data_IF_999654541401
#
_entry.id   IF_999654541401
#
_cell.length_a   1.000
_cell.length_b   1.000
_cell.length_c   1.000
_cell.angle_alpha   90.00
_cell.angle_beta   90.00
_cell.angle_gamma   90.00
#
_symmetry.space_group_name_H-M   'P 1'
#
loop_
_entity.id
_entity.type
_entity.pdbx_description
1 polymer ?
#
# COMPACT_ATOMS: atom_id res chain seq x y z
N UNK A 1 -13.29 -7.61 17.35
CA UNK A 1 -12.03 -7.03 17.06
C UNK A 1 -12.65 -5.56 17.42
N UNK A 2 -11.76 -4.62 18.22
CA UNK A 2 -12.43 -3.15 17.86
C UNK A 2 -11.65 -2.51 17.29
N UNK A 3 -12.06 -1.59 16.87
CA UNK A 3 -11.55 -0.76 15.32
C UNK A 3 -10.60 0.13 15.88
N UNK A 4 -9.57 -0.03 15.57
CA UNK A 4 -8.39 1.32 15.66
C UNK A 4 -7.92 2.51 14.67
N UNK A 5 -8.47 2.19 13.40
CA UNK A 5 -7.81 2.89 12.37
C UNK A 5 -9.70 3.49 11.61
N UNK A 6 -9.84 4.80 11.11
CA UNK A 6 -11.13 5.78 10.39
C UNK A 6 -10.43 6.35 9.55
N UNK A 7 -10.81 6.57 8.30
CA UNK A 7 -10.47 7.28 7.24
C UNK A 7 -11.59 8.09 6.72
N UNK A 8 -11.48 9.06 6.26
CA UNK A 8 -12.96 9.95 5.29
C UNK A 8 -11.75 10.84 4.85
N UNK A 9 -12.44 11.47 3.62
CA UNK A 9 -12.62 12.28 2.80
C UNK A 9 -13.66 13.07 2.47
N UNK A 10 -13.56 13.95 0.98
CA UNK A 10 -14.48 14.77 0.49
C UNK A 10 -14.38 14.20 -0.96
N UNK A 11 -14.08 12.88 -1.25
CA UNK A 11 -14.56 12.35 -2.89
C UNK A 11 -15.36 10.59 -1.96
N UNK A 12 -16.96 10.79 -2.38
CA UNK A 12 -18.07 9.36 -1.52
C UNK A 12 -17.66 7.88 -2.39
N UNK A 13 -17.36 7.88 -3.52
CA UNK A 13 -16.77 6.65 -3.99
C UNK A 13 -15.34 6.24 -3.27
N UNK A 14 -14.23 7.52 -2.68
CA UNK A 14 -13.07 6.78 -2.07
C UNK A 14 -13.82 6.02 -0.20
N UNK A 15 -14.35 7.07 -0.03
CA UNK A 15 -15.04 6.59 1.34
C UNK A 15 -16.16 5.37 1.48
N UNK A 16 -16.73 5.07 0.51
CA UNK A 16 -17.38 3.33 0.26
C UNK A 16 -16.09 2.40 0.17
N UNK A 17 -15.08 3.17 -0.67
CA UNK A 17 -13.92 2.04 -0.46
C UNK A 17 -13.51 1.86 0.36
N UNK A 18 -13.25 3.10 1.20
CA UNK A 18 -12.70 2.70 2.55
C UNK A 18 -13.69 1.98 3.73
N UNK A 19 -15.06 1.99 3.14
CA UNK A 19 -15.61 1.31 4.62
C UNK A 19 -15.90 -0.45 3.60
N UNK A 20 -15.91 -0.56 2.05
CA UNK A 20 -16.06 -1.81 1.50
C UNK A 20 -14.14 -2.63 2.50
N UNK A 21 -13.58 -1.63 2.28
CA UNK A 21 -11.99 -2.62 3.15
C UNK A 21 -12.19 -2.99 4.54
N UNK A 22 -13.02 -2.33 5.56
CA UNK A 22 -13.45 -2.68 6.73
C UNK A 22 -14.67 -3.81 6.83
N UNK A 23 -15.37 -4.17 5.61
CA UNK A 23 -15.90 -5.19 5.84
C UNK A 23 -15.47 -6.51 5.31
N UNK A 24 -14.87 -5.89 4.13
CA UNK A 24 -13.80 -7.21 3.80
C UNK A 24 -13.04 -7.53 4.97
N UNK A 25 -12.06 -6.98 5.89
CA UNK A 25 -11.56 -7.69 6.58
C UNK A 25 -11.77 -7.88 7.81
N UNK A 26 -12.77 -7.17 8.26
CA UNK A 26 -14.29 -8.30 9.09
C UNK A 26 -14.71 -9.43 9.10
N UNK A 27 -15.07 -9.39 7.69
CA UNK A 27 -15.30 -10.64 7.42
C UNK A 27 -14.37 -11.95 6.93
N UNK A 28 -13.16 -11.51 6.66
CA UNK A 28 -12.29 -12.45 6.62
C UNK A 28 -11.39 -12.18 8.08
N UNK A 29 -11.82 -12.05 9.34
CA UNK A 29 -11.14 -12.19 10.55
C UNK A 29 -12.21 -12.82 11.61
N UNK A 30 -12.03 -14.53 11.38
CA UNK A 30 -12.89 -15.25 11.98
C UNK A 30 -11.98 -16.62 12.54
N UNK A 31 -11.69 -16.29 13.56
CA UNK A 31 -10.79 -17.10 14.23
C UNK A 31 -9.56 -17.09 13.75
N UNK A 32 -9.16 -17.00 12.69
CA UNK A 32 -7.94 -17.27 11.68
C UNK A 32 -7.83 -16.37 10.42
N UNK A 33 -7.10 -15.47 9.66
CA UNK A 33 -7.17 -14.74 8.80
C UNK A 33 -7.60 -15.42 7.76
N UNK A 34 -8.79 -15.59 6.99
CA UNK A 34 -9.04 -16.59 5.47
C UNK A 34 -8.72 -15.49 4.70
N UNK A 35 -8.33 -16.08 3.16
CA UNK A 35 -8.86 -15.52 2.28
C UNK A 35 -10.36 -15.04 1.62
N UNK A 36 -11.03 -15.81 2.04
CA UNK A 36 -12.63 -15.26 1.79
C UNK A 36 -13.05 -16.12 2.78
N UNK A 37 -14.68 -15.79 2.99
CA UNK A 37 -15.47 -16.48 3.64
C UNK A 37 -16.71 -16.87 3.05
N UNK A 38 -16.94 -17.20 2.14
CA UNK A 38 -18.01 -17.94 1.33
C UNK A 38 -17.89 -18.87 0.79
N UNK A 39 -16.91 -19.35 -0.41
CA UNK A 39 -16.72 -20.55 -1.13
C UNK A 39 -15.76 -21.42 0.33
N UNK A 40 -15.95 -22.77 -0.42
CA UNK A 40 -15.29 -23.46 0.48
C UNK A 40 -13.54 -23.90 0.39
N UNK A 41 -13.27 -22.68 0.92
CA UNK A 41 -11.65 -22.66 0.99
C UNK A 41 -11.62 -21.98 2.50
N UNK A 42 -11.67 -20.92 2.56
CA UNK A 42 -11.63 -20.37 3.84
C UNK A 42 -10.29 -20.71 4.86
N UNK A 43 -9.28 -20.68 4.76
CA UNK A 43 -7.88 -21.00 4.49
C UNK A 43 -6.90 -19.76 4.59
N UNK A 44 -5.99 -19.88 6.21
CA UNK A 44 -5.25 -19.02 6.44
C UNK A 44 -3.73 -19.32 5.32
N UNK A 45 -3.47 -19.18 4.04
CA UNK A 45 -2.67 -19.27 3.37
C UNK A 45 -1.42 -18.63 3.83
N UNK A 46 -0.52 -19.95 4.35
CA UNK A 46 0.74 -20.00 5.02
C UNK A 46 1.57 -21.20 4.17
N UNK A 47 1.75 -21.67 3.08
CA UNK A 47 1.73 -23.04 3.15
C UNK A 47 2.93 -22.68 1.67
N UNK A 48 3.98 -24.24 1.63
CA UNK A 48 5.53 -23.96 0.94
C UNK A 48 5.10 -24.19 -0.54
N UNK A 49 4.26 -23.19 -0.99
CA UNK A 49 4.23 -23.28 -2.60
C UNK A 49 3.61 -21.68 -2.51
N UNK A 50 4.53 -21.02 -3.37
CA UNK A 50 3.86 -19.63 -3.89
C UNK A 50 3.35 -19.50 -5.00
N UNK A 51 2.54 -18.26 -4.97
CA UNK A 51 1.58 -18.30 -5.91
C UNK A 51 1.98 -17.25 -7.19
N UNK A 52 3.72 -16.74 -7.36
CA UNK A 52 3.95 -15.85 -8.48
C UNK A 52 3.28 -14.55 -8.03
N UNK A 53 2.87 -13.48 -8.87
CA UNK A 53 1.99 -12.14 -8.96
C UNK A 53 0.94 -12.89 -9.22
N UNK A 54 0.17 -13.41 -7.86
CA UNK A 54 -1.53 -14.01 -8.55
C UNK A 54 -2.36 -12.57 -8.45
N UNK A 55 -3.14 -12.66 -9.91
CA UNK A 55 -4.34 -12.00 -10.32
C UNK A 55 -3.46 -10.54 -10.76
N UNK A 56 -2.65 -10.91 -11.02
CA UNK A 56 -1.83 -9.48 -11.74
C UNK A 56 -2.48 -9.61 -13.79
N UNK A 57 -2.49 -8.19 -14.10
CA UNK A 57 -3.31 -8.25 -15.27
C UNK A 57 -2.38 -7.84 -16.46
N UNK A 58 -1.13 -8.14 -15.94
CA UNK A 58 -0.19 -7.95 -17.36
C UNK A 58 0.04 -9.53 -18.08
N UNK A 59 -0.75 -10.36 -17.86
CA UNK A 59 -0.90 -11.84 -18.38
C UNK A 59 -2.11 -11.96 -19.47
N UNK A 60 -2.11 -12.61 -20.01
CA UNK A 60 -3.43 -12.68 -20.83
C UNK A 60 -4.93 -13.15 -19.98
N UNK A 61 -5.80 -13.14 -20.86
CA UNK A 61 -7.23 -13.15 -20.35
C UNK A 61 -7.74 -14.32 -19.83
N UNK A 62 -7.78 -14.31 -18.40
CA UNK A 62 -8.04 -15.48 -17.83
C UNK A 62 -6.94 -16.32 -17.15
N UNK A 63 -6.02 -15.89 -17.05
CA UNK A 63 -4.55 -16.38 -16.38
C UNK A 63 -4.84 -15.61 -15.18
N UNK A 64 -4.21 -16.90 -13.89
CA UNK A 64 -4.59 -16.34 -11.88
C UNK A 64 -3.22 -16.20 -11.85
N UNK A 65 -1.92 -16.40 -12.96
CA UNK A 65 -0.80 -15.88 -12.66
C UNK A 65 -0.49 -14.44 -13.58
N UNK A 66 -0.13 -13.47 -12.54
CA UNK A 66 0.81 -12.37 -14.01
C UNK A 66 1.95 -12.58 -14.32
N UNK A 67 2.65 -11.81 -15.29
CA UNK A 67 3.53 -12.17 -16.09
C UNK A 67 5.05 -11.65 -15.08
N UNK A 68 5.38 -11.59 -14.05
CA UNK A 68 6.57 -11.32 -13.36
C UNK A 68 7.02 -12.84 -13.13
N UNK A 69 8.68 -13.28 -13.05
CA UNK A 69 8.82 -13.68 -12.87
C UNK A 69 8.84 -14.76 -11.34
N UNK A 70 8.70 -15.78 -11.59
CA UNK A 70 8.04 -16.56 -10.11
C UNK A 70 9.69 -16.61 -9.14
N UNK A 71 10.65 -16.72 -9.81
CA UNK A 71 12.01 -16.55 -9.49
C UNK A 71 12.98 -14.86 -8.37
N UNK A 72 12.05 -14.66 -9.50
CA UNK A 72 12.42 -12.72 -8.96
C UNK A 72 11.47 -12.86 -7.66
N UNK A 73 10.28 -13.05 -8.04
CA UNK A 73 9.60 -12.53 -6.62
C UNK A 73 9.80 -13.37 -5.22
N UNK A 74 10.57 -14.65 -5.45
CA UNK A 74 10.92 -15.99 -4.10
C UNK A 74 12.02 -14.87 -4.00
N UNK A 75 12.96 -14.51 -4.58
CA UNK A 75 14.52 -14.24 -4.93
C UNK A 75 14.35 -12.81 -3.77
N UNK A 76 13.30 -11.93 -4.04
CA UNK A 76 12.80 -10.34 -3.67
C UNK A 76 12.56 -10.72 -2.02
N UNK A 77 11.61 -11.47 -2.20
CA UNK A 77 11.02 -12.22 -0.61
C UNK A 77 12.00 -12.35 0.42
N UNK A 78 12.67 -12.99 -0.08
CA UNK A 78 14.31 -14.17 0.60
C UNK A 78 14.80 -12.79 0.91
N UNK A 79 15.07 -12.05 0.42
CA UNK A 79 16.17 -10.54 0.51
C UNK A 79 15.11 -10.16 1.79
N UNK A 80 14.11 -9.84 1.47
CA UNK A 80 13.06 -8.79 2.28
C UNK A 80 13.09 -9.32 3.93
N UNK A 81 12.43 -10.85 3.57
CA UNK A 81 12.59 -11.76 4.86
C UNK A 81 14.12 -11.84 5.63
N UNK A 82 15.25 -12.05 5.31
CA UNK A 82 16.78 -11.99 5.49
C UNK A 82 16.53 -10.34 6.23
N UNK A 83 16.41 -9.49 5.56
CA UNK A 83 16.38 -8.09 6.24
C UNK A 83 15.51 -8.02 7.66
N UNK A 84 14.25 -8.29 7.91
CA UNK A 84 13.76 -8.14 8.45
C UNK A 84 14.24 -8.98 9.78
N UNK A 85 14.50 -10.25 9.87
CA UNK A 85 15.22 -10.86 10.61
C UNK A 85 16.62 -10.61 11.20
N UNK A 86 17.64 -9.66 10.24
CA UNK A 86 18.38 -8.96 10.71
C UNK A 86 17.85 -7.55 11.75
N UNK A 87 17.29 -7.16 11.49
CA UNK A 87 16.37 -5.86 12.32
C UNK A 87 15.95 -6.29 13.42
N UNK A 88 14.78 -7.58 13.67
CA UNK A 88 14.65 -8.20 14.72
C UNK A 88 15.89 -8.24 15.65
N UNK A 89 16.35 -8.94 15.13
CA UNK A 89 17.92 -9.73 15.69
C UNK A 89 18.63 -8.53 16.29
N UNK A 90 19.14 -7.17 16.03
CA UNK A 90 19.33 -6.16 16.26
C UNK A 90 18.30 -5.60 17.26
N UNK A 91 17.21 -5.37 17.01
CA UNK A 91 16.16 -5.04 18.57
C UNK A 91 16.81 -5.58 19.46
N UNK A 92 16.94 -7.17 19.18
CA UNK A 92 16.87 -8.32 20.49
C UNK A 92 18.08 -8.21 20.85
N UNK A 93 19.54 -7.68 20.54
CA UNK A 93 20.89 -7.90 20.61
C UNK A 93 21.44 -9.19 20.73
N UNK A 94 20.86 -9.54 19.89
CA UNK A 94 21.24 -11.35 18.84
C UNK A 94 22.40 -10.68 18.22
N UNK A 95 23.50 -11.50 18.28
CA UNK A 95 24.43 -11.45 16.91
C UNK A 95 23.58 -12.08 15.42
N UNK A 96 23.55 -11.11 14.46
CA UNK A 96 23.21 -10.90 12.98
C UNK A 96 24.16 -11.27 12.19
N UNK A 97 25.31 -11.36 12.32
CA UNK A 97 26.40 -10.80 11.48
C UNK A 97 26.48 -12.38 10.21
N UNK A 98 25.98 -13.53 10.55
CA UNK A 98 25.51 -14.20 9.13
C UNK A 98 24.80 -14.14 8.42
N UNK A 99 23.57 -13.43 9.34
CA UNK A 99 22.57 -12.75 8.27
C UNK A 99 22.82 -11.71 7.38
N UNK A 100 23.79 -10.78 8.15
CA UNK A 100 24.30 -9.87 7.43
C UNK A 100 24.79 -9.85 6.13
N UNK A 101 25.80 -11.03 6.47
CA UNK A 101 26.79 -11.78 5.39
C UNK A 101 25.82 -12.17 3.86
N UNK A 102 24.75 -13.23 4.57
CA UNK A 102 23.79 -13.68 3.50
C UNK A 102 22.88 -12.78 3.12
N UNK A 103 22.63 -11.92 3.19
CA UNK A 103 21.74 -10.49 3.00
C UNK A 103 22.79 -9.80 1.74
N UNK A 104 24.04 -9.78 2.23
CA UNK A 104 24.75 -8.82 0.81
C UNK A 104 24.99 -10.03 -0.32
N UNK A 105 25.01 -11.28 0.20
CA UNK A 105 25.18 -12.12 -0.92
C UNK A 105 23.90 -12.62 -1.59
N UNK A 106 22.82 -12.43 -1.42
CA UNK A 106 21.31 -12.13 -1.89
C UNK A 106 21.23 -10.73 -2.69
N UNK A 107 21.74 -9.90 -1.93
CA UNK A 107 21.52 -8.81 -3.14
C UNK A 107 22.51 -8.75 -3.85
N UNK A 108 23.50 -9.09 -4.02
CA UNK A 108 24.62 -9.36 -5.25
C UNK A 108 23.93 -10.47 -6.16
N UNK A 109 23.54 -11.69 -5.64
CA UNK A 109 22.62 -12.26 -6.90
C UNK A 109 21.72 -12.33 -7.43
N UNK A 110 20.88 -11.42 -6.64
CA UNK A 110 19.65 -10.68 -7.13
C UNK A 110 19.95 -10.03 -8.49
N UNK A 111 20.84 -8.21 -8.11
CA UNK A 111 21.40 -7.74 -9.31
C UNK A 111 21.84 -8.60 -10.33
N UNK A 112 23.06 -9.15 -10.26
CA UNK A 112 23.58 -9.71 -10.85
C UNK A 112 22.51 -10.74 -12.44
N UNK A 113 21.66 -11.33 -11.43
CA UNK A 113 20.43 -12.17 -12.24
C UNK A 113 19.32 -11.91 -13.08
N UNK A 114 19.15 -10.46 -12.32
CA UNK A 114 17.99 -9.84 -12.78
C UNK A 114 18.42 -7.99 -13.11
N UNK A 115 18.96 -7.76 -14.24
CA UNK A 115 19.49 -6.41 -14.53
C UNK A 115 18.59 -5.64 -15.00
N UNK A 116 17.30 -6.41 -15.78
CA UNK A 116 16.06 -5.61 -16.03
C UNK A 116 14.67 -6.23 -15.70
N UNK A 117 13.73 -4.89 -15.19
CA UNK A 117 12.49 -5.49 -15.28
C UNK A 117 12.00 -5.01 -15.66
N UNK A 118 10.49 -5.89 -16.13
CA UNK A 118 10.02 -6.31 -17.38
C UNK A 118 8.00 -5.92 -16.90
N UNK A 119 7.87 -5.75 -15.71
CA UNK A 119 6.57 -5.71 -15.40
C UNK A 119 6.32 -4.72 -14.32
N UNK A 120 5.40 -4.11 -14.00
CA UNK A 120 4.94 -3.30 -12.94
C UNK A 120 5.53 -3.84 -11.22
N UNK A 121 5.01 -5.00 -10.89
CA UNK A 121 5.46 -5.67 -9.89
C UNK A 121 6.97 -5.45 -9.46
N UNK A 122 7.36 -6.20 -10.83
CA UNK A 122 9.04 -6.15 -10.53
C UNK A 122 9.82 -4.64 -10.19
N UNK A 123 9.54 -4.29 -10.39
CA UNK A 123 9.82 -2.43 -10.31
C UNK A 123 9.50 -2.33 -9.09
N UNK A 124 8.01 -2.27 -9.08
CA UNK A 124 7.49 -2.04 -7.43
C UNK A 124 8.51 -2.69 -6.33
N UNK A 125 8.47 -4.03 -6.83
CA UNK A 125 9.85 -5.00 -5.76
C UNK A 125 10.70 -4.75 -5.78
N UNK A 126 11.20 -4.13 -6.59
CA UNK A 126 13.29 -3.97 -6.70
C UNK A 126 13.22 -2.61 -6.30
N UNK A 127 12.48 -1.36 -6.10
CA UNK A 127 12.69 0.03 -5.77
C UNK A 127 11.93 -0.74 -4.12
N UNK A 128 10.82 -0.82 -3.53
CA UNK A 128 10.15 -1.01 -2.54
C UNK A 128 11.15 -1.86 -1.30
N UNK A 129 11.63 -3.06 -1.54
CA UNK A 129 12.83 -3.84 -0.85
C UNK A 129 13.83 -3.37 -1.07
N UNK A 130 14.72 -2.11 -1.90
CA UNK A 130 15.72 -1.54 -1.99
C UNK A 130 16.84 -2.82 -2.40
N UNK A 131 16.15 -3.21 -3.65
CA UNK A 131 17.10 -4.26 -4.46
C UNK A 131 17.63 -3.72 -5.55
N UNK A 132 17.16 -2.81 -6.04
CA UNK A 132 17.90 -2.34 -7.16
C UNK A 132 19.12 -1.49 -7.36
N UNK A 133 19.74 -1.14 -8.28
CA UNK A 133 21.29 -0.64 -7.63
C UNK A 133 20.79 0.74 -7.59
N UNK A 134 19.77 1.22 -8.56
CA UNK A 134 18.93 2.53 -8.72
C UNK A 134 17.91 2.31 -8.38
N UNK A 135 17.34 3.26 -7.45
CA UNK A 135 15.69 2.39 -7.05
C UNK A 135 15.11 3.56 -7.63
N UNK A 136 15.47 5.03 -7.76
CA UNK A 136 15.42 5.85 -8.72
C UNK A 136 14.41 5.35 -9.90
N UNK A 137 15.55 4.83 -10.74
CA UNK A 137 15.54 4.58 -12.11
C UNK A 137 14.64 3.76 -12.26
N UNK A 138 13.92 2.45 -11.30
CA UNK A 138 13.40 1.27 -10.73
C UNK A 138 12.17 2.15 -10.60
N UNK A 139 11.77 2.91 -9.97
CA UNK A 139 10.52 3.69 -9.81
C UNK A 139 10.24 4.69 -11.16
N UNK A 140 10.91 5.13 -11.96
CA UNK A 140 10.86 5.88 -13.10
C UNK A 140 10.06 5.26 -13.93
N UNK A 141 11.03 3.97 -14.27
CA UNK A 141 10.58 2.87 -15.40
C UNK A 141 8.85 2.77 -15.22
N UNK A 142 9.06 2.29 -13.83
CA UNK A 142 7.32 1.69 -13.11
C UNK A 142 6.09 2.82 -13.57
N UNK A 143 6.67 4.56 -13.82
CA UNK A 143 5.51 5.38 -13.89
C UNK A 143 5.58 5.26 -15.16
N UNK A 144 6.63 5.21 -16.29
CA UNK A 144 6.66 4.78 -17.37
C UNK A 144 5.82 3.88 -18.07
N UNK A 145 5.64 2.62 -17.48
CA UNK A 145 4.84 1.86 -17.68
C UNK A 145 3.19 2.29 -17.47
N UNK A 146 3.10 2.33 -16.34
CA UNK A 146 1.69 2.66 -15.94
C UNK A 146 1.31 3.75 -16.72
N UNK A 147 1.56 5.11 -17.05
CA UNK A 147 1.51 5.51 -18.30
C UNK A 147 1.52 5.49 -19.23
N UNK A 148 2.23 4.39 -19.89
CA UNK A 148 2.20 3.83 -21.45
C UNK A 148 0.92 2.82 -21.89
N UNK A 149 0.47 1.81 -20.58
CA UNK A 149 -0.72 1.09 -20.43
C UNK A 149 -2.05 2.40 -20.09
N UNK A 150 -1.63 3.59 -20.26
CA UNK A 150 -3.29 4.82 -19.93
C UNK A 150 -3.55 4.77 -18.36
N UNK A 151 -2.81 4.67 -17.94
CA UNK A 151 -2.60 5.24 -16.38
C UNK A 151 -3.59 4.31 -15.87
N UNK A 152 -3.26 3.15 -15.37
CA UNK A 152 -4.16 2.31 -14.71
C UNK A 152 -2.91 1.21 -14.10
N UNK A 153 -3.19 0.19 -13.08
CA UNK A 153 -2.47 -0.52 -12.86
C UNK A 153 -2.41 -1.86 -13.46
N UNK A 154 -1.09 -3.20 -13.25
CA UNK A 154 -1.23 -4.27 -13.59
C UNK A 154 -0.73 -5.19 -12.87
N UNK A 155 -0.25 -4.51 -11.66
CA UNK A 155 -0.06 -5.32 -10.80
C UNK A 155 -0.78 -6.55 -9.74
N UNK A 156 -0.53 -7.34 -9.38
CA UNK A 156 -1.31 -8.63 -8.78
C UNK A 156 -0.95 -8.23 -7.06
N UNK A 157 -1.52 -9.64 -6.27
CA UNK A 157 -1.09 -9.35 -4.76
C UNK A 157 -0.08 -9.11 -4.34
N UNK A 158 1.09 -9.21 -4.80
CA UNK A 158 2.36 -8.91 -4.35
C UNK A 158 2.84 -7.19 -4.66
N UNK A 159 2.20 -7.26 -5.89
CA UNK A 159 3.07 -5.44 -6.34
C UNK A 159 1.68 -4.62 -5.78
N UNK A 160 0.79 -5.07 -5.80
CA UNK A 160 -0.34 -4.04 -5.22
C UNK A 160 -0.20 -3.52 -3.88
N UNK A 161 0.61 -4.46 -3.06
CA UNK A 161 0.48 -3.47 -1.33
C UNK A 161 1.31 -2.16 -1.37
N UNK A 162 2.67 -2.04 -2.25
CA UNK A 162 3.68 -1.07 -2.26
C UNK A 162 3.81 0.04 -3.68
N UNK A 163 2.79 -0.33 -4.41
CA UNK A 163 2.70 0.37 -5.77
C UNK A 163 2.66 1.78 -5.29
N UNK A 164 2.10 1.98 -4.56
CA UNK A 164 1.78 3.95 -4.27
C UNK A 164 2.66 4.57 -3.48
N UNK A 165 3.06 3.03 -2.42
CA UNK A 165 4.43 3.38 -1.84
C UNK A 165 5.74 3.96 -2.66
N UNK A 166 6.17 3.14 -3.46
CA UNK A 166 7.34 3.28 -4.23
C UNK A 166 6.84 5.19 -5.63
N UNK A 167 5.81 4.82 -6.12
CA UNK A 167 5.33 6.25 -7.08
C UNK A 167 5.45 7.42 -5.68
N UNK A 168 4.64 7.52 -4.54
CA UNK A 168 5.11 8.30 -3.60
C UNK A 168 6.16 8.93 -3.52
N UNK A 169 7.07 7.80 -2.77
CA UNK A 169 8.10 7.91 -1.97
C UNK A 169 9.59 8.37 -3.32
N UNK A 170 9.50 8.19 -4.58
CA UNK A 170 10.31 8.17 -5.85
C UNK A 170 9.66 9.74 -6.73
N UNK A 171 8.78 10.25 -6.32
CA UNK A 171 8.55 11.82 -6.64
C UNK A 171 7.74 11.81 -7.87
N UNK A 172 6.27 10.62 -7.56
CA UNK A 172 5.57 10.25 -8.68
C UNK A 172 4.10 10.27 -7.96
N UNK A 173 3.83 11.04 -6.88
CA UNK A 173 2.71 11.31 -6.11
C UNK A 173 1.57 11.50 -7.27
N UNK A 174 1.82 12.35 -7.83
CA UNK A 174 0.39 12.78 -8.35
C UNK A 174 -0.10 11.56 -9.27
N UNK A 175 0.82 10.52 -10.07
CA UNK A 175 0.62 9.20 -10.54
C UNK A 175 0.00 8.42 -9.33
N UNK A 176 0.31 8.28 -8.54
CA UNK A 176 -0.30 7.69 -7.18
C UNK A 176 -1.41 7.65 -6.69
N UNK A 177 -1.91 9.37 -6.80
CA UNK A 177 -3.61 9.41 -6.95
C UNK A 177 -4.05 9.26 -7.52
N UNK A 178 -3.61 9.48 -8.69
CA UNK A 178 -4.45 9.14 -10.42
C UNK A 178 -4.56 7.61 -10.21
N UNK A 179 -3.82 7.30 -9.91
CA UNK A 179 -4.18 5.41 -9.55
C UNK A 179 -5.53 5.08 -8.08
N UNK A 180 -5.46 5.98 -7.62
CA UNK A 180 -5.85 5.80 -5.98
C UNK A 180 -7.52 6.22 -6.70
N UNK A 181 -7.50 7.55 -7.12
CA UNK A 181 -9.02 7.85 -7.60
C UNK A 181 -9.46 7.40 -9.06
N UNK A 182 -9.16 6.69 -9.85
CA UNK A 182 -9.59 6.05 -11.06
C UNK A 182 -10.81 5.35 -10.62
N UNK A 183 -11.76 5.43 -11.75
CA UNK A 183 -13.04 4.57 -11.56
C UNK A 183 -13.34 3.89 -12.82
N UNK A 184 -12.21 4.23 -13.66
CA UNK A 184 -12.10 2.68 -15.13
C UNK A 184 -11.51 1.66 -14.50
N UNK A 185 -11.90 0.93 -15.23
CA UNK A 185 -11.06 -1.00 -15.11
C UNK A 185 -9.64 -0.62 -15.31
N UNK A 186 -8.77 -1.11 -14.93
CA UNK A 186 -8.63 -1.54 -13.59
C UNK A 186 -8.41 -0.65 -12.83
N UNK A 187 -9.43 -0.70 -11.77
CA UNK A 187 -8.70 0.32 -10.28
C UNK A 187 -9.43 -0.11 -9.25
N UNK A 188 -9.35 0.14 -7.87
CA UNK A 188 -9.62 0.48 -6.80
C UNK A 188 -11.37 0.31 -6.66
N UNK A 189 -11.64 1.48 -7.48
CA UNK A 189 -12.90 2.44 -7.40
C UNK A 189 -13.95 1.34 -8.22
N UNK A 190 -13.38 0.94 -9.60
CA UNK A 190 -13.94 0.47 -10.35
C UNK A 190 -14.99 -0.37 -9.61
N UNK A 191 -15.03 -1.59 -8.77
CA UNK A 191 -15.94 -2.22 -8.31
C UNK A 191 -16.52 -1.49 -7.07
N UNK A 192 -16.44 0.24 -6.91
CA UNK A 192 -17.21 0.81 -6.48
C UNK A 192 -18.28 0.82 -7.08
N UNK A 193 -18.19 1.78 -8.31
CA UNK A 193 -19.32 1.58 -9.08
C UNK A 193 -19.72 0.78 -9.50
N UNK A 194 -19.50 -0.70 -9.80
CA UNK A 194 -20.53 -1.59 -9.57
C UNK A 194 -21.27 -2.01 -8.67
N UNK A 195 -21.51 -1.32 -7.80
CA UNK A 195 -21.95 -1.58 -6.31
C UNK A 195 -21.49 -2.77 -5.60
N UNK A 196 -20.17 -2.87 -5.15
CA UNK A 196 -19.34 -3.09 -4.34
C UNK A 196 -19.63 -2.79 -3.10
N UNK A 197 -19.70 -3.68 -1.93
CA UNK A 197 -19.77 -3.28 -0.59
C UNK A 197 -18.17 -3.93 -0.16
N UNK A 198 -17.58 -4.87 -0.14
CA UNK A 198 -16.44 -5.67 0.22
C UNK A 198 -15.21 -5.27 -1.22
N UNK A 199 -14.13 -5.98 -0.84
CA UNK A 199 -12.95 -5.92 -1.92
C UNK A 199 -13.45 -7.26 -2.37
N UNK A 200 -13.20 -7.18 -3.90
CA UNK A 200 -13.01 -8.09 -4.56
C UNK A 200 -11.63 -8.79 -4.90
N UNK A 201 -11.86 -10.26 -4.87
CA UNK A 201 -10.97 -10.89 -5.40
C UNK A 201 -9.95 -10.50 -6.67
N UNK A 202 -10.88 -10.54 -7.78
CA UNK A 202 -10.87 -10.12 -9.44
C UNK A 202 -10.90 -8.53 -9.66
N UNK A 203 -10.28 -7.58 -9.94
CA UNK A 203 -10.43 -6.59 -10.45
C UNK A 203 -11.46 -5.94 -10.69
N UNK A 204 -12.08 -7.00 -11.65
CA UNK A 204 -13.19 -7.09 -12.90
C UNK A 204 -14.51 -8.26 -12.25
N UNK A 205 -14.07 -8.78 -11.39
CA UNK A 205 -15.56 -9.70 -10.67
C UNK A 205 -17.07 -9.75 -11.48
N UNK A 206 -16.99 -8.50 -11.45
CA UNK A 206 -18.16 -8.01 -12.54
C UNK A 206 -17.41 -6.95 -13.41
N UNK A 207 -17.83 -7.79 -14.49
CA UNK A 207 -16.78 -7.03 -16.50
C UNK A 207 -17.77 -5.76 -16.11
N UNK A 208 -17.28 -5.23 -17.07
CA UNK A 208 -17.26 -3.55 -17.96
C UNK A 208 -19.15 -4.11 -18.37
N UNK A 209 -19.34 -4.99 -19.18
CA UNK A 209 -20.62 -5.41 -20.01
C UNK A 209 -21.46 -6.02 -18.93
N UNK A 210 -21.13 -5.85 -17.71
CA UNK A 210 -22.45 -6.68 -16.85
C UNK A 210 -21.87 -8.22 -16.19
N UNK A 211 -21.13 -8.74 -17.59
CA UNK A 211 -20.69 -9.77 -17.25
C UNK A 211 -19.83 -10.86 -15.67
N UNK A 212 -20.40 -11.44 -15.14
CA UNK A 212 -19.73 -11.84 -14.20
C UNK A 212 -18.22 -13.18 -14.41
N UNK A 213 -16.77 -12.70 -13.66
CA UNK A 213 -16.08 -13.41 -14.32
C UNK A 213 -16.54 -14.88 -13.85
N UNK A 214 -15.60 -15.74 -14.46
CA UNK A 214 -15.85 -17.51 -14.46
C UNK A 214 -16.16 -17.48 -12.66
N UNK A 215 -16.97 -18.23 -12.46
CA UNK A 215 -17.30 -19.21 -11.27
C UNK A 215 -16.46 -19.71 -10.61
N UNK A 216 -15.71 -20.70 -11.49
CA UNK A 216 -14.36 -20.97 -10.82
C UNK A 216 -13.41 -20.46 -9.48
N UNK A 217 -13.10 -19.61 -9.84
CA UNK A 217 -12.80 -18.86 -8.62
C UNK A 217 -12.86 -17.09 -8.84
N UNK A 218 -13.90 -16.42 -8.46
CA UNK A 218 -14.34 -15.30 -7.92
C UNK A 218 -15.12 -15.10 -6.85
N UNK A 219 -14.14 -14.92 -5.80
CA UNK A 219 -14.55 -13.90 -4.61
C UNK A 219 -14.89 -12.33 -4.67
N UNK A 220 -16.01 -12.03 -4.11
CA UNK A 220 -16.03 -10.71 -3.78
C UNK A 220 -16.31 -9.83 -2.61
N UNK A 221 -15.24 -11.15 -1.71
CA UNK A 221 -14.94 -10.52 0.06
C UNK A 221 -13.74 -11.31 0.30
N UNK A 222 -12.34 -10.71 -0.49
CA UNK A 222 -11.34 -10.55 -0.28
C UNK A 222 -10.61 -9.63 0.23
N UNK A 223 -9.81 -9.76 0.95
CA UNK A 223 -8.98 -8.29 1.37
C UNK A 223 -7.55 -8.01 0.89
N UNK A 224 -7.09 -7.84 -0.17
CA UNK A 224 -5.66 -8.34 -0.75
C UNK A 224 -5.87 -6.99 -1.07
N UNK A 225 -6.73 -6.64 -1.81
CA UNK A 225 -6.75 -4.68 -2.43
C UNK A 225 -7.08 -3.91 -1.68
N UNK A 226 -7.11 -4.18 -0.49
CA UNK A 226 -7.69 -3.06 0.53
C UNK A 226 -6.59 -2.99 1.26
N UNK A 227 -5.32 -3.10 0.86
CA UNK A 227 -3.64 -3.31 1.30
C UNK A 227 -3.75 -1.73 0.98
N UNK A 228 -4.09 -1.01 -0.22
CA UNK A 228 -3.98 0.48 -0.30
C UNK A 228 -4.35 1.29 0.72
N UNK A 229 -5.32 1.02 1.38
CA UNK A 229 -5.45 1.86 3.12
C UNK A 229 -4.39 2.43 3.76
N UNK A 230 -3.27 1.32 3.68
CA UNK A 230 -1.86 1.75 4.15
C UNK A 230 -1.21 2.69 3.93
N UNK A 231 -1.09 3.01 2.34
CA UNK A 231 -0.62 4.43 1.83
C UNK A 231 -1.66 5.52 2.55
N UNK A 232 -2.83 5.54 2.52
CA UNK A 232 -3.72 6.39 2.43
C UNK A 232 -3.48 7.11 4.06
N UNK A 233 -3.39 5.97 4.70
CA UNK A 233 -2.83 6.64 6.17
C UNK A 233 -1.69 6.85 6.65
N UNK A 234 -0.45 6.55 5.82
CA UNK A 234 1.14 7.11 5.67
C UNK A 234 1.53 7.88 5.17
N UNK A 235 0.74 7.84 3.80
CA UNK A 235 1.41 8.66 2.76
C UNK A 235 0.61 10.09 2.46
N UNK A 236 -1.11 10.11 2.41
CA UNK A 236 -2.13 10.81 1.89
C UNK A 236 -2.29 11.44 3.37
N UNK A 237 -2.54 10.75 4.68
CA UNK A 237 -2.59 11.46 5.53
C UNK A 237 -1.32 11.72 6.66
N UNK A 238 -0.41 11.05 6.06
CA UNK A 238 0.99 11.15 7.00
C UNK A 238 1.44 10.35 8.00
N UNK A 239 0.45 9.60 8.55
CA UNK A 239 0.65 9.16 10.14
C UNK A 239 1.51 8.15 10.14
N UNK A 240 2.95 8.52 10.30
CA UNK A 240 4.01 7.04 10.22
C UNK A 240 3.89 6.77 11.36
N UNK A 241 5.13 5.33 11.52
CA UNK A 241 5.41 4.93 12.72
C UNK A 241 7.38 5.34 12.73
N UNK A 242 8.12 5.63 13.72
CA UNK A 242 9.60 5.79 13.65
C UNK A 242 10.26 4.92 13.53
N UNK A 243 11.32 4.10 12.90
CA UNK A 243 11.73 3.13 12.90
C UNK A 243 12.57 2.60 14.29
N UNK A 244 13.35 3.68 14.72
CA UNK A 244 13.51 3.30 16.23
C UNK A 244 13.19 3.49 17.93
N UNK A 245 11.14 3.85 17.23
CA UNK A 245 10.69 3.95 18.90
C UNK A 245 9.08 3.49 17.77
N UNK A 246 9.47 1.48 17.94
CA UNK A 246 8.26 1.15 17.11
C UNK A 246 7.02 1.55 17.99
N UNK A 247 6.01 1.09 17.85
CA UNK A 247 4.52 0.65 18.47
C UNK A 247 4.25 2.43 18.85
N UNK A 248 4.29 3.35 17.68
CA UNK A 248 4.19 5.03 18.24
C UNK A 248 4.50 5.15 19.19
N UNK A 249 5.62 5.05 19.68
CA UNK A 249 6.48 5.72 20.53
C UNK A 249 6.87 7.31 20.57
N UNK A 250 7.16 7.52 19.07
CA UNK A 250 7.13 8.59 18.58
C UNK A 250 6.25 8.35 17.19
N UNK A 251 6.14 9.44 16.43
CA UNK A 251 5.52 9.75 15.38
C UNK A 251 6.24 10.66 14.44
N UNK A 252 5.73 10.11 13.05
CA UNK A 252 5.86 11.10 12.07
C UNK A 252 4.98 11.43 11.39
N UNK A 253 4.63 12.71 11.07
CA UNK A 253 3.33 12.93 10.57
C UNK A 253 3.56 14.26 9.29
N UNK A 254 3.74 13.83 8.35
CA UNK A 254 3.92 14.30 6.36
C UNK A 254 2.86 13.75 5.85
N UNK A 255 1.39 14.59 5.69
CA UNK A 255 0.86 14.51 4.82
C UNK A 255 0.73 15.18 3.86
N UNK A 256 0.81 14.61 2.47
CA UNK A 256 0.78 15.15 1.05
C UNK A 256 -0.78 15.13 0.19
N UNK A 257 -1.45 16.14 0.82
CA UNK A 257 -2.85 16.80 0.24
C UNK A 257 -2.56 16.44 -1.76
N UNK A 258 -3.49 16.29 -2.15
CA UNK A 258 -4.10 16.80 -3.51
C UNK A 258 -5.17 17.31 -4.29
N UNK A 259 -4.79 18.27 -5.00
CA UNK A 259 -5.94 19.41 -5.14
C UNK A 259 -7.15 18.52 -5.99
N UNK A 260 -7.26 17.12 -6.17
CA UNK A 260 -8.65 16.75 -6.64
C UNK A 260 -9.47 16.24 -5.20
N UNK A 261 -9.03 16.45 -3.97
CA UNK A 261 -9.61 16.31 -2.95
C UNK A 261 -9.51 17.46 -2.08
N UNK A 262 -11.07 17.87 -1.42
CA UNK A 262 -10.86 19.44 -1.08
C UNK A 262 -10.83 19.14 0.61
N UNK A 263 -10.57 17.63 1.10
CA UNK A 263 -10.41 17.30 2.34
C UNK A 263 -10.17 16.17 2.52
N UNK A 264 -9.21 15.48 3.27
CA UNK A 264 -8.64 14.49 3.71
C UNK A 264 -8.49 14.38 5.18
N UNK A 265 -9.19 13.14 5.94
CA UNK A 265 -8.79 13.26 7.52
C UNK A 265 -8.13 11.37 7.76
N UNK A 266 -7.49 11.24 8.66
CA UNK A 266 -7.26 9.79 9.33
C UNK A 266 -7.46 10.07 11.12
N UNK A 267 -7.75 8.89 11.43
CA UNK A 267 -7.86 8.88 12.74
C UNK A 267 -7.26 7.32 13.38
N UNK A 268 -6.04 7.62 14.18
CA UNK A 268 -5.68 6.31 14.71
C UNK A 268 -5.56 6.04 16.02
N UNK A 269 -6.40 4.94 16.10
CA UNK A 269 -6.58 4.80 18.47
C UNK A 269 -5.43 4.06 18.65
N UNK A 270 -3.75 4.45 18.77
CA UNK A 270 -2.59 3.54 19.19
C UNK A 270 -2.87 3.49 20.55
N UNK A 271 -1.56 2.88 21.20
CA UNK A 271 -1.69 2.16 22.48
C UNK A 271 -1.02 3.89 23.60
N UNK A 272 -0.99 4.79 22.53
CA UNK A 272 -0.49 6.09 23.44
C UNK A 272 -1.56 7.04 23.34
N UNK A 273 -2.91 6.89 22.95
CA UNK A 273 -4.23 7.55 22.44
C UNK A 273 -4.24 8.21 21.07
N UNK A 274 -5.00 8.61 21.08
CA UNK A 274 -6.02 9.35 19.48
C UNK A 274 -4.33 9.90 19.26
N UNK A 275 -4.21 9.78 17.95
CA UNK A 275 -3.90 10.29 16.28
C UNK A 275 -4.40 10.88 16.08
N UNK A 276 -4.58 12.08 15.20
CA UNK A 276 -5.26 12.67 14.15
C UNK A 276 -4.28 13.54 12.66
N UNK A 277 -4.45 13.01 11.47
CA UNK A 277 -4.03 14.04 10.39
C UNK A 277 -4.98 14.57 9.87
N UNK A 278 -5.29 15.67 9.45
CA UNK A 278 -6.74 16.07 8.29
C UNK A 278 -5.87 16.99 7.93
N UNK A 279 -6.10 17.00 6.47
CA UNK A 279 -5.78 18.33 5.47
C UNK A 279 -7.21 19.07 4.87
N UNK A 280 -7.22 19.97 4.36
CA UNK A 280 -8.33 20.76 4.29
C UNK A 280 -7.81 21.98 3.03
N UNK A 281 -8.49 21.74 2.10
CA UNK A 281 -8.65 23.28 0.59
C UNK A 281 -9.11 24.26 1.10
N UNK A 282 -8.06 25.06 1.56
CA UNK A 282 -9.07 26.26 1.70
C UNK A 282 -8.58 27.50 0.36
N UNK A 283 -9.25 28.83 0.37
CA UNK A 283 -8.72 29.20 -0.86
C UNK A 283 -7.42 29.22 -1.66
N UNK A 284 -6.76 29.82 -0.84
CA UNK A 284 -5.23 29.86 -1.07
C UNK A 284 -3.91 29.54 -0.66
N UNK A 285 -4.52 28.16 0.08
CA UNK A 285 -3.72 27.66 1.20
C UNK A 285 -3.96 26.05 1.42
N UNK A 286 -3.36 25.43 2.23
CA UNK A 286 -3.83 23.81 3.04
C UNK A 286 -3.69 24.61 4.18
N UNK A 287 -5.30 24.14 4.52
CA UNK A 287 -5.02 23.57 6.66
C UNK A 287 -4.77 22.58 6.97
N UNK A 288 -3.77 22.26 7.89
CA UNK A 288 -3.55 21.05 8.34
C UNK A 288 -3.99 21.14 9.73
N UNK A 289 -5.11 19.92 10.45
CA UNK A 289 -5.06 20.11 11.57
C UNK A 289 -5.01 18.70 11.98
N UNK A 290 -3.80 18.60 13.50
CA UNK A 290 -2.98 17.45 13.85
C UNK A 290 -3.05 17.25 15.27
N UNK A 291 -3.58 16.13 16.11
CA UNK A 291 -3.75 15.58 17.07
C UNK A 291 -2.50 14.87 17.10
N UNK A 292 -1.85 14.66 17.92
CA UNK A 292 -0.87 14.20 18.88
C UNK A 292 -0.53 13.57 19.88
N UNK A 293 -0.74 12.21 20.59
CA UNK A 293 -0.94 12.11 22.06
C UNK A 293 1.04 12.05 22.47
N UNK A 294 1.76 11.99 21.73
CA UNK A 294 3.36 11.77 22.09
C UNK A 294 4.30 12.55 21.38
N UNK A 295 5.54 12.50 21.26
CA UNK A 295 5.96 13.58 20.91
C UNK A 295 6.31 12.99 19.23
N UNK A 296 6.64 14.11 19.02
CA UNK A 296 5.86 13.87 17.23
C UNK A 296 6.78 15.05 16.10
N UNK A 297 7.36 14.14 15.09
CA UNK A 297 7.91 15.11 14.27
C UNK A 297 7.08 15.57 13.01
N UNK A 298 6.66 16.51 13.04
CA UNK A 298 5.25 17.35 11.69
C UNK A 298 6.59 17.82 10.43
N UNK A 299 6.11 17.17 9.29
CA UNK A 299 6.55 17.73 8.24
C UNK A 299 5.53 18.40 7.37
N UNK A 300 5.61 20.00 7.07
CA UNK A 300 4.47 20.52 6.18
C UNK A 300 5.58 21.31 5.37
N UNK A 301 5.13 21.30 3.78
CA UNK A 301 6.12 21.90 2.82
C UNK A 301 7.35 21.66 2.74
N UNK A 302 7.84 21.04 3.46
CA UNK A 302 9.33 20.51 3.83
C UNK A 302 9.94 21.58 5.12
N UNK A 303 9.13 21.80 5.71
CA UNK A 303 9.44 21.74 7.22
C UNK A 303 9.54 21.37 7.95
N UNK A 304 10.22 21.07 9.03
CA UNK A 304 9.96 20.38 10.14
C UNK A 304 9.82 20.85 11.35
N UNK A 305 8.71 20.35 12.08
CA UNK A 305 8.36 21.12 13.27
C UNK A 305 8.36 19.66 14.40
N UNK A 306 8.71 19.78 15.50
CA UNK A 306 9.39 18.95 16.94
C UNK A 306 8.16 19.35 17.61
N UNK A 307 7.24 18.74 18.25
CA UNK A 307 6.42 18.94 19.17
C UNK A 307 5.78 17.70 20.35
N UNK A 308 5.09 18.52 20.68
CA UNK A 308 4.92 17.06 21.90
C UNK A 308 3.33 16.82 21.73
N UNK A 309 3.06 16.03 22.87
CA UNK A 309 1.34 16.19 22.97
C UNK A 309 0.36 17.18 23.17
N UNK A 310 -0.47 17.09 22.01
CA UNK A 310 -1.44 18.59 21.72
C UNK A 310 -1.39 18.55 20.21
N UNK A 311 -2.82 19.53 20.43
CA UNK A 311 -3.29 19.68 18.83
C UNK A 311 -2.52 21.19 18.31
N UNK A 312 -2.28 20.63 16.92
CA UNK A 312 -1.90 21.85 16.10
C UNK A 312 -2.25 22.21 14.95
N UNK A 313 -1.82 23.25 14.07
CA UNK A 313 -2.86 24.16 13.30
C UNK A 313 -1.64 24.46 12.39
N UNK A 314 -1.63 24.13 11.00
CA UNK A 314 -0.17 24.46 9.85
C UNK A 314 -0.84 25.06 9.04
N UNK A 315 -0.36 25.49 7.94
CA UNK A 315 -0.52 25.98 6.72
C UNK A 315 0.05 25.87 5.65
N UNK A 316 0.23 25.65 4.25
CA UNK A 316 1.11 25.97 3.65
C UNK A 316 0.27 26.42 1.99
N UNK A 317 1.16 26.85 1.15
CA UNK A 317 0.42 27.44 -0.18
C UNK A 317 0.24 25.54 -0.75
N UNK A 318 -0.59 26.18 -1.61
CA UNK A 318 -1.12 25.33 -2.83
C UNK A 318 0.18 25.08 -3.74
N UNK A 319 0.63 23.88 -3.89
CA UNK A 319 1.14 24.03 -5.11
C UNK A 319 0.69 23.07 -6.29
#
# INVERSE_FOLDING_TARGET
>A
MKRTGYLSCSNDSLNKFFSNIIWGQKGNFVDVPTDCQQRDERLGWAGGKHYGDWLGLDAPSGSYKGASDETFIASAFYAYSTSLVIKAGNVLGEDVSEFEDLYAHIIKTFRSQYPVYHTQTECVLAAHFKLAENCQAAADQLAEMITACGNHLETGFVGTPYLLHVLSEYGHLKLAYTLLLREKYPSWLYPVTKGATTIWEHWDGIMEDGNFWSSDMNSYNHYAYGSVADWVYMVAAGINTVENAPGYEKILIAPHPDTRLDWLKAVLETRHGKVTSEWKKEENFWRYEITTPVDTAIVIDGKNYQVKAGSYCFYSEQK
#
